data_IF_501777084926
#
_entry.id   IF_501777084926
#
_cell.length_a   1.000
_cell.length_b   1.000
_cell.length_c   1.000
_cell.angle_alpha   90.00
_cell.angle_beta   90.00
_cell.angle_gamma   90.00
#
_symmetry.space_group_name_H-M   'P 1'
#
loop_
_entity.id
_entity.type
_entity.pdbx_description
1 polymer ?
#
# COMPACT_ATOMS: atom_id res chain seq x y z
N UNK A 1 27.41 -27.06 -51.53
CA UNK A 1 26.49 -25.95 -50.87
C UNK A 1 26.32 -26.19 -49.62
N UNK A 2 26.80 -26.14 -48.00
CA UNK A 2 25.64 -26.06 -47.23
C UNK A 2 24.63 -25.15 -46.97
N UNK A 3 23.58 -25.64 -46.82
CA UNK A 3 22.36 -24.51 -46.50
C UNK A 3 22.48 -23.74 -45.51
N UNK A 4 22.81 -22.36 -45.65
CA UNK A 4 23.11 -21.40 -44.44
C UNK A 4 21.40 -21.45 -44.08
N UNK A 5 21.41 -21.88 -42.99
CA UNK A 5 20.18 -21.88 -41.65
C UNK A 5 20.16 -20.42 -41.69
N UNK A 6 19.19 -19.91 -42.11
CA UNK A 6 19.05 -18.73 -41.44
C UNK A 6 17.82 -18.57 -40.84
N UNK A 7 18.74 -18.27 -39.29
CA UNK A 7 18.09 -17.98 -38.20
C UNK A 7 16.60 -17.39 -38.12
N UNK A 8 15.06 -17.99 -37.41
CA UNK A 8 14.15 -18.09 -37.45
C UNK A 8 14.03 -16.67 -36.34
N UNK A 9 13.72 -15.05 -36.63
CA UNK A 9 12.94 -14.19 -35.48
C UNK A 9 11.47 -14.66 -34.74
N UNK A 10 11.88 -15.30 -33.73
CA UNK A 10 10.42 -15.52 -33.39
C UNK A 10 10.00 -14.39 -32.42
N UNK A 11 11.19 -13.41 -32.53
CA UNK A 11 10.32 -11.67 -32.03
C UNK A 11 9.21 -11.38 -33.29
N UNK A 12 9.21 -11.57 -34.05
CA UNK A 12 8.02 -10.88 -34.62
C UNK A 12 6.76 -11.43 -34.75
N UNK A 13 6.87 -12.25 -33.90
CA UNK A 13 5.19 -13.02 -33.06
C UNK A 13 5.08 -12.22 -31.32
N UNK A 14 5.71 -11.43 -30.99
CA UNK A 14 5.71 -10.99 -30.05
C UNK A 14 5.47 -12.04 -28.54
N UNK A 15 6.60 -13.11 -28.65
CA UNK A 15 6.00 -13.60 -27.75
C UNK A 15 6.25 -13.53 -26.49
N UNK A 16 6.98 -12.35 -25.68
CA UNK A 16 7.03 -12.41 -24.44
C UNK A 16 6.16 -11.68 -23.74
N UNK A 17 4.92 -11.47 -23.68
CA UNK A 17 3.69 -10.90 -23.22
C UNK A 17 4.63 -9.08 -22.58
N UNK A 18 4.37 -9.57 -20.96
CA UNK A 18 4.99 -8.54 -20.78
C UNK A 18 6.24 -7.82 -20.28
N UNK A 19 7.18 -7.79 -21.72
CA UNK A 19 8.58 -8.03 -21.78
C UNK A 19 8.94 -7.53 -23.28
N UNK A 20 10.23 -7.13 -23.41
CA UNK A 20 11.06 -7.07 -24.57
C UNK A 20 11.47 -8.22 -25.13
N UNK A 21 11.28 -8.45 -26.40
CA UNK A 21 12.06 -9.72 -27.10
C UNK A 21 13.44 -9.68 -27.67
N UNK A 22 14.23 -10.30 -27.28
CA UNK A 22 15.75 -10.31 -28.40
C UNK A 22 16.10 -11.76 -28.65
N UNK A 23 15.90 -11.38 -30.27
CA UNK A 23 16.42 -12.49 -31.10
C UNK A 23 17.81 -13.13 -30.96
N UNK A 24 17.93 -14.31 -30.69
CA UNK A 24 19.37 -14.99 -30.79
C UNK A 24 19.29 -16.41 -31.34
N UNK A 25 20.37 -16.43 -32.03
CA UNK A 25 20.82 -17.82 -33.14
C UNK A 25 20.48 -18.92 -32.20
N UNK A 26 19.29 -19.40 -33.22
CA UNK A 26 19.02 -20.86 -32.39
C UNK A 26 17.41 -20.77 -31.57
N UNK A 27 16.97 -19.52 -30.77
CA UNK A 27 16.21 -19.54 -30.28
C UNK A 27 15.82 -17.63 -29.63
N UNK A 28 15.14 -17.22 -28.89
CA UNK A 28 14.67 -16.07 -27.98
C UNK A 28 15.08 -15.78 -26.76
N UNK A 29 14.93 -14.64 -26.35
CA UNK A 29 15.29 -14.30 -25.25
C UNK A 29 14.34 -13.29 -24.87
N UNK A 30 13.61 -13.60 -23.85
CA UNK A 30 12.82 -12.46 -23.42
C UNK A 30 13.26 -11.63 -21.47
N UNK A 31 12.92 -10.68 -22.00
CA UNK A 31 13.41 -9.56 -21.14
C UNK A 31 12.12 -8.89 -20.40
N UNK A 32 11.70 -9.21 -19.26
CA UNK A 32 10.65 -8.79 -18.61
C UNK A 32 10.50 -7.48 -17.92
N UNK A 33 9.78 -6.75 -18.04
CA UNK A 33 9.48 -5.58 -17.33
C UNK A 33 9.26 -5.44 -16.08
N UNK A 34 9.42 -4.45 -14.83
CA UNK A 34 9.55 -4.22 -13.65
C UNK A 34 8.54 -4.88 -13.68
N UNK A 35 8.56 -5.51 -11.91
CA UNK A 35 6.84 -6.40 -11.71
C UNK A 35 6.61 -7.44 -12.33
N UNK A 36 7.59 -7.78 -13.49
CA UNK A 36 7.44 -9.20 -14.44
C UNK A 36 8.47 -10.05 -14.24
N UNK A 37 8.00 -11.61 -14.08
CA UNK A 37 9.12 -12.43 -13.68
C UNK A 37 9.14 -13.87 -15.05
N UNK A 38 10.03 -14.16 -15.23
CA UNK A 38 10.28 -15.12 -16.34
C UNK A 38 9.55 -16.62 -15.83
N UNK A 39 8.68 -16.96 -16.80
CA UNK A 39 7.95 -18.29 -16.11
C UNK A 39 8.97 -19.34 -16.88
N UNK A 40 8.86 -20.74 -16.90
CA UNK A 40 8.95 -21.62 -17.31
C UNK A 40 9.02 -21.73 -19.09
N UNK A 41 7.93 -21.44 -18.94
CA UNK A 41 7.62 -21.03 -20.87
C UNK A 41 8.34 -20.15 -21.45
N UNK A 42 9.05 -19.30 -20.73
CA UNK A 42 9.76 -18.05 -21.46
C UNK A 42 9.19 -17.48 -21.56
N UNK A 43 7.91 -16.63 -21.20
CA UNK A 43 6.80 -15.93 -20.80
C UNK A 43 7.28 -14.70 -19.86
N UNK A 44 6.50 -13.20 -19.39
CA UNK A 44 7.09 -11.92 -18.83
C UNK A 44 5.62 -12.53 -17.76
N UNK A 45 5.33 -13.42 -16.75
CA UNK A 45 4.25 -13.31 -15.44
C UNK A 45 4.20 -12.36 -14.64
N UNK A 46 3.49 -11.81 -14.21
CA UNK A 46 3.26 -10.95 -13.31
C UNK A 46 3.73 -11.53 -12.10
N UNK A 47 4.46 -10.75 -11.25
CA UNK A 47 5.02 -11.18 -9.73
C UNK A 47 3.93 -10.82 -8.57
N UNK A 48 3.39 -11.24 -8.73
CA UNK A 48 2.90 -11.11 -7.18
C UNK A 48 3.52 -10.98 -6.01
N UNK A 49 3.99 -9.77 -5.66
CA UNK A 49 4.46 -9.25 -4.24
C UNK A 49 3.88 -9.38 -2.64
N UNK A 50 2.65 -9.51 -3.04
CA UNK A 50 1.88 -9.55 -2.13
C UNK A 50 2.47 -11.18 -1.08
N UNK A 51 2.05 -11.87 -2.25
CA UNK A 51 2.48 -13.81 -1.97
C UNK A 51 4.17 -13.67 -1.64
N UNK A 52 5.05 -13.18 -2.20
CA UNK A 52 6.34 -12.82 -2.02
C UNK A 52 7.19 -12.38 -1.46
N UNK A 53 6.71 -11.77 -1.07
CA UNK A 53 7.43 -10.31 0.41
C UNK A 53 6.79 -10.43 1.58
N UNK A 54 7.22 -10.57 2.65
CA UNK A 54 6.58 -10.90 4.25
C UNK A 54 6.59 -9.70 4.74
N UNK A 55 5.79 -8.73 5.38
CA UNK A 55 5.48 -7.73 6.21
C UNK A 55 5.54 -6.23 4.94
N UNK A 56 4.81 -6.56 3.70
CA UNK A 56 4.63 -5.81 2.54
C UNK A 56 2.87 -5.42 3.03
N UNK A 57 2.93 -3.76 3.46
CA UNK A 57 1.76 -3.70 3.79
C UNK A 57 1.47 -3.50 4.99
N UNK A 58 2.84 -3.28 5.69
CA UNK A 58 2.57 -3.22 7.10
C UNK A 58 1.53 -2.13 7.43
N UNK A 59 0.08 -2.61 8.29
CA UNK A 59 -1.09 -1.80 8.62
C UNK A 59 -2.01 -1.53 7.73
N UNK A 60 -1.54 -2.25 6.95
CA UNK A 60 -3.01 -3.23 5.56
C UNK A 60 -2.91 -4.57 4.80
N UNK A 61 -4.15 -3.86 4.03
CA UNK A 61 -3.93 -5.54 3.13
C UNK A 61 -3.26 -5.20 2.17
N UNK A 62 -2.41 -5.39 1.14
CA UNK A 62 -1.50 -5.83 -0.02
C UNK A 62 -3.06 -6.75 -0.78
N UNK A 63 -2.91 -5.91 -2.21
CA UNK A 63 -3.32 -6.09 -3.70
C UNK A 63 -2.52 -6.56 -4.92
N UNK A 64 -2.56 -7.73 -5.83
CA UNK A 64 -1.10 -7.60 -6.18
C UNK A 64 -2.40 -7.03 -7.48
N UNK A 65 -1.42 -6.49 -8.31
CA UNK A 65 -1.99 -5.47 -9.57
C UNK A 65 -1.23 -5.74 -11.02
N UNK A 66 -1.46 -5.96 -11.65
CA UNK A 66 -0.53 -6.13 -13.04
C UNK A 66 0.70 -5.57 -13.31
N UNK A 67 1.72 -6.05 -13.13
CA UNK A 67 2.94 -4.94 -12.95
C UNK A 67 3.40 -4.34 -11.39
N UNK A 68 2.70 -4.40 -10.62
CA UNK A 68 2.80 -4.10 -8.75
C UNK A 68 2.15 -4.55 -7.80
N UNK A 69 1.74 -3.66 -7.09
CA UNK A 69 0.91 -4.17 -5.90
C UNK A 69 0.05 -2.36 -5.29
N UNK A 70 -0.97 -2.46 -4.37
CA UNK A 70 -1.39 -1.37 -4.03
C UNK A 70 -1.73 -1.96 -2.63
N UNK A 71 -1.46 -1.23 -1.93
CA UNK A 71 -1.48 -1.41 -0.08
C UNK A 71 -3.30 -0.65 0.12
N UNK A 72 -3.94 -1.34 0.27
CA UNK A 72 -5.15 -0.61 1.38
C UNK A 72 -4.94 -0.91 2.75
N UNK A 73 -5.11 0.16 3.13
CA UNK A 73 -4.67 1.13 4.92
C UNK A 73 -6.01 0.56 5.11
N UNK A 74 -5.64 0.15 6.91
CA UNK A 74 -6.62 0.17 7.62
C UNK A 74 -6.87 1.21 8.05
N UNK A 75 -8.37 1.41 9.02
CA UNK A 75 -8.71 2.69 9.70
C UNK A 75 -7.77 2.47 10.70
N UNK A 76 -7.07 4.36 10.92
CA UNK A 76 -6.23 5.40 11.23
C UNK A 76 -5.03 4.89 10.49
N UNK A 77 -5.10 4.54 9.69
CA UNK A 77 -3.37 4.39 8.95
C UNK A 77 -3.97 4.96 7.47
N UNK A 78 -2.91 5.86 6.97
CA UNK A 78 -3.01 6.72 6.17
C UNK A 78 -1.09 5.94 4.73
N UNK A 79 -1.02 5.93 3.78
CA UNK A 79 -0.37 5.27 2.96
C UNK A 79 0.53 6.35 2.34
N UNK A 80 2.15 5.61 3.13
CA UNK A 80 2.97 6.30 3.16
C UNK A 80 3.54 7.16 1.99
N UNK A 81 4.46 8.22 1.88
CA UNK A 81 4.71 8.83 0.19
C UNK A 81 5.12 8.16 -0.83
N UNK A 82 5.93 6.71 -0.17
CA UNK A 82 6.60 5.76 -1.39
C UNK A 82 5.27 4.87 -1.19
N UNK A 83 4.02 4.83 -1.21
CA UNK A 83 2.72 4.33 -1.65
C UNK A 83 3.05 2.64 -1.12
N UNK A 84 4.57 2.31 -0.34
CA UNK A 84 4.38 1.04 0.10
C UNK A 84 4.21 0.76 1.69
N UNK A 85 3.74 1.45 2.65
CA UNK A 85 3.37 1.25 3.66
C UNK A 85 2.23 1.80 4.50
N UNK A 86 1.95 1.28 5.80
CA UNK A 86 0.49 1.77 5.95
C UNK A 86 1.18 2.53 7.58
N UNK A 87 1.46 4.46 7.07
CA UNK A 87 1.59 5.16 8.84
C UNK A 87 0.76 5.06 9.66
N UNK A 88 0.53 5.16 10.60
CA UNK A 88 -0.42 5.97 11.66
C UNK A 88 -0.89 6.81 11.35
N UNK A 89 -2.23 7.88 11.34
CA UNK A 89 -2.26 8.91 11.18
C UNK A 89 -2.47 9.51 12.57
N UNK A 90 -1.85 10.75 12.56
CA UNK A 90 -1.66 11.50 13.77
C UNK A 90 -3.19 12.18 13.83
N UNK A 91 -4.10 11.57 14.55
CA UNK A 91 -5.34 12.40 14.63
C UNK A 91 -5.35 13.84 15.28
N UNK A 92 -4.24 13.95 16.43
CA UNK A 92 -4.22 15.06 17.01
C UNK A 92 -3.22 16.10 16.00
N UNK A 93 -2.53 15.87 15.14
CA UNK A 93 -1.65 17.00 14.82
C UNK A 93 -2.35 16.73 13.44
N UNK A 94 -3.58 16.05 13.01
CA UNK A 94 -4.12 16.53 11.71
C UNK A 94 -5.50 17.28 11.94
N UNK A 95 -5.88 16.97 13.09
CA UNK A 95 -7.44 17.88 14.14
C UNK A 95 -6.94 18.16 15.50
N UNK A 96 -6.32 19.47 15.26
CA UNK A 96 -6.38 19.58 16.82
C UNK A 96 -7.27 20.13 17.79
N UNK A 97 -8.48 19.93 17.05
CA UNK A 97 -9.63 19.98 17.70
C UNK A 97 -10.39 19.06 18.26
N UNK A 98 -10.36 17.67 17.59
CA UNK A 98 -10.90 16.59 17.59
C UNK A 98 -11.40 15.98 19.15
N UNK A 99 -10.29 16.32 20.39
CA UNK A 99 -10.96 15.69 21.51
C UNK A 99 -11.86 17.37 22.12
N UNK A 100 -12.04 18.34 21.51
CA UNK A 100 -12.93 19.66 22.00
C UNK A 100 -11.89 20.45 23.46
N UNK A 101 -12.85 20.43 24.51
CA UNK A 101 -11.78 20.87 25.62
C UNK A 101 -10.44 20.02 26.01
N UNK A 102 -10.65 18.75 25.89
CA UNK A 102 -10.15 17.76 26.06
C UNK A 102 -8.32 17.97 25.83
N UNK A 103 -7.45 17.07 25.94
CA UNK A 103 -6.09 16.95 25.67
C UNK A 103 -6.36 15.70 24.77
N UNK A 104 -5.56 16.06 23.76
CA UNK A 104 -5.13 14.88 22.44
C UNK A 104 -3.95 13.84 22.46
N UNK A 105 -4.24 12.44 22.73
CA UNK A 105 -2.97 11.65 22.98
C UNK A 105 -2.92 10.78 21.57
N UNK A 106 -2.10 10.55 20.60
CA UNK A 106 -1.72 9.72 19.35
C UNK A 106 -1.43 8.09 19.97
N UNK A 107 -2.07 7.47 19.66
CA UNK A 107 -1.68 6.04 19.55
C UNK A 107 -1.32 5.37 18.33
N UNK A 108 -1.04 3.89 18.40
CA UNK A 108 -1.00 3.30 16.98
C UNK A 108 -2.67 2.90 16.36
N UNK A 109 -2.63 3.64 15.13
CA UNK A 109 -4.19 2.75 14.62
C UNK A 109 -4.72 3.88 15.29
N UNK A 110 -4.84 4.66 16.18
CA UNK A 110 -5.89 5.38 16.77
C UNK A 110 -5.29 6.59 17.96
N UNK A 111 -6.24 7.57 18.48
CA UNK A 111 -6.17 8.27 19.30
C UNK A 111 -7.16 8.57 20.97
N UNK A 112 -6.55 9.07 22.04
CA UNK A 112 -7.97 8.69 22.58
C UNK A 112 -7.68 10.28 23.31
N UNK A 113 -8.82 10.84 23.96
CA UNK A 113 -9.58 12.35 24.51
C UNK A 113 -9.13 11.93 26.13
N UNK A 114 -8.08 12.99 26.80
CA UNK A 114 -8.03 12.72 28.06
C UNK A 114 -9.04 14.26 28.52
N UNK A 115 -9.98 14.48 28.95
CA UNK A 115 -10.96 15.29 29.37
C UNK A 115 -10.87 15.71 30.67
N UNK A 116 -10.83 17.38 30.99
CA UNK A 116 -10.73 18.09 32.13
C UNK A 116 -11.73 17.80 33.00
N UNK A 117 -11.39 17.82 34.53
CA UNK A 117 -12.34 17.75 35.59
C UNK A 117 -13.61 17.92 35.05
N UNK A 118 -15.00 17.54 35.60
CA UNK A 118 -15.97 18.03 34.94
C UNK A 118 -16.82 17.97 33.49
N UNK A 119 -15.40 17.15 33.02
CA UNK A 119 -16.15 16.53 31.67
C UNK A 119 -16.19 15.03 31.41
N UNK A 120 -16.59 14.93 30.24
CA UNK A 120 -16.39 12.91 30.08
C UNK A 120 -16.63 12.74 28.89
N UNK A 121 -16.20 11.74 27.99
CA UNK A 121 -16.29 11.29 26.51
C UNK A 121 -17.62 10.73 26.37
N UNK A 122 -18.50 11.46 25.31
CA UNK A 122 -19.68 11.42 24.46
C UNK A 122 -18.92 11.47 23.04
N UNK A 123 -19.28 10.26 22.02
CA UNK A 123 -18.63 10.17 20.63
C UNK A 123 -17.38 10.58 20.26
N UNK A 124 -16.32 10.27 21.48
CA UNK A 124 -15.15 10.53 21.03
C UNK A 124 -14.75 11.77 21.62
N UNK A 125 -15.48 12.48 21.96
CA UNK A 125 -15.11 13.88 22.31
C UNK A 125 -15.54 14.21 23.66
N UNK A 126 -14.70 15.31 24.11
CA UNK A 126 -14.95 15.57 25.92
C UNK A 126 -16.20 16.84 25.71
N UNK A 127 -17.32 16.16 26.14
CA UNK A 127 -18.25 17.19 26.48
C UNK A 127 -18.68 17.49 28.38
N UNK A 128 -18.60 18.38 28.30
CA UNK A 128 -19.46 19.30 29.60
C UNK A 128 -20.86 18.83 30.32
N UNK A 129 -21.34 18.42 31.74
CA UNK A 129 -22.50 18.00 31.99
C UNK A 129 -23.02 19.56 32.22
N UNK A 130 -23.81 19.56 31.36
CA UNK A 130 -24.59 21.30 32.03
C UNK A 130 -25.07 21.34 33.78
N UNK A 131 -24.66 20.61 34.68
CA UNK A 131 -25.14 20.76 35.77
C UNK A 131 -23.81 20.81 36.31
N UNK A 132 -22.63 20.89 35.77
CA UNK A 132 -21.15 21.50 36.52
C UNK A 132 -21.19 22.66 36.08
N UNK A 133 -21.38 23.38 35.02
CA UNK A 133 -21.89 24.83 34.42
C UNK A 133 -22.54 25.88 35.41
N UNK A 134 -23.54 25.09 35.87
CA UNK A 134 -24.12 25.89 37.03
C UNK A 134 -23.65 26.19 38.31
N UNK A 135 -23.10 25.29 39.04
CA UNK A 135 -21.90 25.25 39.76
C UNK A 135 -21.01 25.74 40.23
N UNK A 136 -20.75 26.52 39.45
CA UNK A 136 -19.70 27.41 39.11
C UNK A 136 -20.26 29.14 39.15
N UNK A 137 -21.16 29.23 39.67
CA UNK A 137 -21.86 30.76 40.32
C UNK A 137 -22.63 31.06 41.63
#
# INVERSE_FOLDING_TARGET
CSPVVVDVDECERQPCGNGTCKNTVGSYNCLCYLGFQLSHNNDCIDTDECSSQRGLCRNGNCINTLGSFVCVCRDGYELSADGRICVDINECAVNPGTCGPGTCQNLDGSYRCICPLGYYIQDGTCEGNILTLVNLQ
#
